data_IF_944432704656
#
_entry.id   IF_944432704656
#
_cell.length_a   1.000
_cell.length_b   1.000
_cell.length_c   1.000
_cell.angle_alpha   90.00
_cell.angle_beta   90.00
_cell.angle_gamma   90.00
#
_symmetry.space_group_name_H-M   'P 1'
#
loop_
_entity.id
_entity.type
_entity.pdbx_description
1 polymer ?
2 polymer ?
3 water ?
#
# COMPACT_ATOMS: atom_id res chain seq x y z
N UNK A 1 20.89 8.40 -1.06
CA UNK A 1 20.01 7.27 -0.73
C UNK A 1 20.76 6.00 -1.17
N UNK A 2 20.76 5.08 -0.21
CA UNK A 2 21.40 3.77 -0.32
C UNK A 2 20.89 3.00 -1.52
N UNK A 3 21.53 1.88 -1.79
CA UNK A 3 21.09 1.05 -2.94
C UNK A 3 19.72 0.48 -2.63
N UNK A 4 18.84 0.58 -3.62
CA UNK A 4 17.47 0.09 -3.54
C UNK A 4 16.60 0.82 -2.52
N UNK A 5 16.99 2.00 -2.12
CA UNK A 5 16.32 2.86 -1.16
C UNK A 5 15.46 3.85 -1.94
N UNK A 6 14.17 3.85 -1.63
CA UNK A 6 13.23 4.76 -2.29
C UNK A 6 12.51 5.64 -1.28
N UNK A 7 12.87 6.91 -1.23
CA UNK A 7 12.24 7.90 -0.32
C UNK A 7 10.80 8.14 -0.76
N UNK A 8 9.85 8.08 0.17
CA UNK A 8 8.44 8.28 -0.18
C UNK A 8 7.92 9.66 0.16
N UNK A 9 6.85 10.05 -0.50
CA UNK A 9 6.12 11.30 -0.34
C UNK A 9 4.72 10.94 0.22
N UNK A 10 4.42 11.49 1.38
CA UNK A 10 3.15 11.33 2.09
C UNK A 10 2.19 12.35 1.44
N UNK A 11 1.07 11.87 0.96
CA UNK A 11 0.08 12.72 0.29
C UNK A 11 -1.09 13.06 1.20
N UNK A 12 -1.30 14.33 1.49
CA UNK A 12 -2.43 14.68 2.36
C UNK A 12 -2.16 14.15 3.76
N UNK A 13 -3.21 13.91 4.49
CA UNK A 13 -3.17 13.40 5.84
C UNK A 13 -3.03 11.87 5.80
N UNK A 14 -1.88 11.43 5.32
CA UNK A 14 -1.60 9.98 5.25
C UNK A 14 -2.57 9.30 4.31
N UNK A 15 -2.91 9.94 3.22
CA UNK A 15 -3.84 9.31 2.27
C UNK A 15 -3.17 8.16 1.54
N UNK A 16 -1.99 8.48 1.07
CA UNK A 16 -1.17 7.54 0.30
C UNK A 16 0.25 8.13 0.23
N UNK A 17 1.12 7.26 -0.18
CA UNK A 17 2.57 7.40 -0.32
C UNK A 17 3.08 6.92 -1.68
N UNK A 18 3.84 7.78 -2.30
CA UNK A 18 4.38 7.43 -3.62
C UNK A 18 5.88 7.73 -3.67
N UNK A 19 6.57 7.11 -4.61
CA UNK A 19 8.02 7.33 -4.75
C UNK A 19 8.35 7.43 -6.23
N UNK A 20 9.56 7.89 -6.50
CA UNK A 20 9.94 8.00 -7.93
C UNK A 20 10.59 6.75 -8.49
N UNK A 21 10.21 6.45 -9.71
CA UNK A 21 10.69 5.33 -10.52
C UNK A 21 11.06 5.93 -11.88
N UNK A 22 12.16 5.46 -12.43
CA UNK A 22 12.68 5.90 -13.72
C UNK A 22 12.40 4.77 -14.71
N UNK A 23 11.65 5.06 -15.75
CA UNK A 23 11.30 4.06 -16.77
C UNK A 23 11.78 4.53 -18.13
N UNK A 24 12.35 3.62 -18.90
CA UNK A 24 12.85 3.92 -20.24
C UNK A 24 14.30 4.36 -20.27
N UNK A 25 14.69 4.58 -21.52
CA UNK A 25 16.03 5.01 -21.90
C UNK A 25 15.97 6.17 -22.91
N UNK A 26 16.54 7.30 -22.54
CA UNK A 26 17.23 7.57 -21.28
C UNK A 26 16.40 7.54 -20.01
N UNK A 27 15.09 7.56 -20.07
CA UNK A 27 14.22 7.50 -18.89
C UNK A 27 13.69 8.82 -18.40
N UNK A 28 12.54 8.73 -17.78
CA UNK A 28 11.68 9.69 -17.14
C UNK A 28 11.30 9.19 -15.73
N UNK A 29 11.14 10.16 -14.83
CA UNK A 29 10.74 9.89 -13.46
C UNK A 29 9.20 9.85 -13.40
N UNK A 30 8.70 8.87 -12.70
CA UNK A 30 7.26 8.68 -12.52
C UNK A 30 7.03 8.59 -11.03
N UNK A 31 5.93 9.16 -10.56
CA UNK A 31 5.57 9.11 -9.13
C UNK A 31 4.52 7.99 -9.15
N UNK A 32 4.90 6.89 -8.55
CA UNK A 32 4.01 5.73 -8.50
C UNK A 32 3.64 5.46 -7.05
N UNK A 33 2.44 4.97 -6.85
CA UNK A 33 1.90 4.58 -5.53
C UNK A 33 2.37 3.14 -5.32
N UNK A 34 3.05 2.85 -4.25
CA UNK A 34 3.61 1.51 -3.93
C UNK A 34 2.49 0.72 -3.26
N UNK A 35 1.95 -0.23 -4.04
CA UNK A 35 0.81 -1.00 -3.53
C UNK A 35 0.93 -2.48 -3.25
N UNK A 36 0.85 -2.87 -1.97
CA UNK A 36 0.93 -4.30 -1.65
C UNK A 36 -0.40 -5.04 -1.86
N UNK A 37 -1.43 -4.37 -2.35
CA UNK A 37 -2.74 -5.01 -2.56
C UNK A 37 -2.98 -5.34 -4.02
N UNK A 38 -2.01 -5.03 -4.85
CA UNK A 38 -2.09 -5.30 -6.28
C UNK A 38 -0.70 -5.69 -6.81
N UNK A 39 -0.71 -6.28 -8.01
CA UNK A 39 0.52 -6.73 -8.64
C UNK A 39 0.71 -6.24 -10.06
N UNK A 40 0.07 -5.13 -10.46
CA UNK A 40 0.29 -4.63 -11.84
C UNK A 40 1.06 -3.31 -11.78
N UNK A 41 2.04 -3.17 -12.67
CA UNK A 41 2.82 -1.93 -12.76
C UNK A 41 2.25 -1.17 -13.95
N UNK A 42 1.44 -0.16 -13.73
CA UNK A 42 0.85 0.61 -14.85
C UNK A 42 1.20 2.09 -14.68
N UNK A 43 1.23 2.76 -15.82
CA UNK A 43 1.53 4.19 -15.86
C UNK A 43 0.74 4.87 -16.98
N UNK A 44 0.48 6.14 -16.75
CA UNK A 44 -0.22 7.06 -17.66
C UNK A 44 0.66 7.09 -18.91
N UNK A 45 0.07 7.08 -20.08
CA UNK A 45 0.91 7.11 -21.31
C UNK A 45 0.40 8.16 -22.29
N UNK A 46 1.10 8.36 -23.38
CA UNK A 46 0.66 9.35 -24.40
C UNK A 46 -0.38 8.73 -25.32
N UNK A 47 -0.84 7.54 -24.96
CA UNK A 47 -1.86 6.79 -25.68
C UNK A 47 -3.19 7.04 -24.97
N UNK A 48 -3.12 7.58 -23.79
CA UNK A 48 -4.20 7.92 -22.86
C UNK A 48 -5.11 9.06 -23.34
N UNK A 49 -6.42 8.76 -23.31
CA UNK A 49 -7.37 9.79 -23.76
C UNK A 49 -8.19 10.45 -22.66
N UNK A 50 -8.05 10.08 -21.41
CA UNK A 50 -8.82 10.72 -20.33
C UNK A 50 -7.88 10.85 -19.14
N UNK A 51 -6.61 11.07 -19.43
CA UNK A 51 -5.58 11.20 -18.38
C UNK A 51 -5.45 12.64 -17.91
N UNK A 52 -4.96 12.76 -16.69
CA UNK A 52 -4.75 14.06 -16.03
C UNK A 52 -3.70 14.84 -16.83
N UNK A 53 -3.86 16.16 -16.89
CA UNK A 53 -2.86 16.97 -17.63
C UNK A 53 -1.63 17.17 -16.72
N UNK A 54 -1.83 16.89 -15.45
CA UNK A 54 -0.79 17.00 -14.44
C UNK A 54 0.08 15.74 -14.43
N UNK A 55 -0.43 14.58 -14.80
CA UNK A 55 0.33 13.32 -14.78
C UNK A 55 1.53 13.30 -15.73
N UNK A 56 2.59 12.61 -15.32
CA UNK A 56 3.76 12.51 -16.23
C UNK A 56 3.36 11.30 -17.07
N UNK A 57 3.52 11.38 -18.37
CA UNK A 57 3.14 10.31 -19.27
C UNK A 57 4.32 9.70 -20.01
N UNK A 58 4.27 8.39 -19.96
CA UNK A 58 5.27 7.55 -20.62
C UNK A 58 5.02 7.62 -22.11
N UNK A 59 6.06 7.92 -22.83
CA UNK A 59 6.07 8.06 -24.28
C UNK A 59 6.95 7.02 -24.96
N UNK A 60 6.35 5.99 -25.52
CA UNK A 60 7.07 4.94 -26.25
C UNK A 60 8.14 5.49 -27.16
N UNK A 61 7.77 6.44 -28.00
CA UNK A 61 8.64 7.10 -28.97
C UNK A 61 9.93 7.69 -28.39
N UNK A 62 9.90 8.06 -27.14
CA UNK A 62 11.09 8.64 -26.51
C UNK A 62 11.95 7.70 -25.68
N UNK A 63 11.67 6.42 -25.74
CA UNK A 63 12.47 5.44 -24.99
C UNK A 63 13.06 4.49 -26.06
N UNK A 64 14.37 4.43 -26.19
CA UNK A 64 14.97 3.54 -27.19
C UNK A 64 14.91 2.08 -26.74
N UNK A 65 14.45 1.78 -25.55
CA UNK A 65 14.36 0.42 -25.04
C UNK A 65 12.93 -0.05 -24.93
N UNK A 66 12.02 0.69 -25.57
CA UNK A 66 10.61 0.27 -25.52
C UNK A 66 10.43 -0.91 -26.47
N UNK A 67 9.61 -1.88 -26.14
CA UNK A 67 9.34 -3.03 -27.01
C UNK A 67 7.83 -3.25 -26.94
N UNK A 68 7.23 -3.27 -28.12
CA UNK A 68 5.79 -3.46 -28.28
C UNK A 68 5.40 -4.84 -27.77
N UNK A 69 4.15 -4.92 -27.38
CA UNK A 69 3.52 -6.15 -26.90
C UNK A 69 2.07 -6.10 -27.39
N UNK A 70 1.62 -7.22 -27.94
CA UNK A 70 0.25 -7.34 -28.44
C UNK A 70 -0.79 -7.57 -27.38
N UNK A 71 -0.50 -7.58 -26.10
CA UNK A 71 -1.55 -7.84 -25.11
C UNK A 71 -2.12 -6.57 -24.54
N UNK A 72 -3.34 -6.74 -24.07
CA UNK A 72 -4.11 -5.65 -23.44
C UNK A 72 -4.32 -6.04 -21.99
N UNK A 73 -4.71 -5.09 -21.19
CA UNK A 73 -4.97 -5.26 -19.76
C UNK A 73 -6.04 -4.31 -19.26
N UNK A 74 -6.61 -4.70 -18.15
CA UNK A 74 -7.68 -3.93 -17.48
C UNK A 74 -7.71 -4.36 -16.03
N UNK A 75 -7.86 -3.39 -15.13
CA UNK A 75 -7.92 -3.67 -13.69
C UNK A 75 -9.04 -2.87 -13.06
N UNK A 76 -9.49 -3.37 -11.94
CA UNK A 76 -10.56 -2.74 -11.17
C UNK A 76 -10.15 -2.81 -9.71
N UNK A 77 -9.90 -1.69 -9.07
CA UNK A 77 -9.49 -1.71 -7.65
C UNK A 77 -10.73 -1.78 -6.78
N UNK A 78 -10.59 -1.95 -5.48
CA UNK A 78 -11.66 -2.06 -4.51
C UNK A 78 -12.39 -0.76 -4.18
N UNK A 79 -11.84 0.40 -4.54
CA UNK A 79 -12.52 1.66 -4.23
C UNK A 79 -13.30 2.09 -5.48
N UNK A 80 -13.46 1.17 -6.42
CA UNK A 80 -14.17 1.46 -7.66
C UNK A 80 -13.34 2.09 -8.74
N UNK A 81 -12.07 2.38 -8.54
CA UNK A 81 -11.27 3.00 -9.64
C UNK A 81 -10.83 1.93 -10.61
N UNK A 82 -10.31 2.32 -11.76
CA UNK A 82 -9.89 1.33 -12.76
C UNK A 82 -8.91 1.97 -13.73
N UNK A 83 -8.44 1.16 -14.65
CA UNK A 83 -7.50 1.61 -15.68
C UNK A 83 -7.41 0.49 -16.72
N UNK A 84 -6.98 0.80 -17.92
CA UNK A 84 -6.89 -0.24 -18.96
C UNK A 84 -5.91 0.26 -20.02
N UNK A 85 -5.45 -0.67 -20.84
CA UNK A 85 -4.48 -0.19 -21.85
C UNK A 85 -3.83 -1.39 -22.52
N UNK A 86 -2.57 -1.15 -22.83
CA UNK A 86 -1.76 -2.16 -23.48
C UNK A 86 -0.46 -2.42 -22.72
N UNK A 87 0.05 -3.63 -22.90
CA UNK A 87 1.32 -4.06 -22.28
C UNK A 87 2.47 -3.57 -23.19
N UNK A 88 3.65 -3.54 -22.59
CA UNK A 88 4.87 -3.12 -23.29
C UNK A 88 6.05 -3.65 -22.46
N UNK A 89 7.26 -3.40 -22.93
CA UNK A 89 8.42 -3.88 -22.13
C UNK A 89 9.44 -2.77 -22.14
N UNK A 90 10.07 -2.56 -21.03
CA UNK A 90 11.12 -1.50 -20.99
C UNK A 90 11.87 -1.72 -19.68
N UNK A 91 12.80 -0.84 -19.39
CA UNK A 91 13.60 -0.96 -18.16
C UNK A 91 13.05 0.01 -17.10
N UNK A 92 13.05 -0.52 -15.91
CA UNK A 92 12.59 0.18 -14.72
C UNK A 92 13.73 0.31 -13.71
N UNK A 93 14.04 1.52 -13.31
CA UNK A 93 15.08 1.75 -12.30
C UNK A 93 14.41 2.05 -10.96
N UNK A 94 14.49 1.12 -10.05
CA UNK A 94 13.91 1.25 -8.71
C UNK A 94 15.00 1.48 -7.67
N UNK A 95 15.24 2.69 -7.21
CA UNK A 95 16.28 2.92 -6.20
C UNK A 95 17.71 2.58 -6.61
N UNK A 96 18.02 2.69 -7.88
CA UNK A 96 19.37 2.39 -8.34
C UNK A 96 19.45 0.97 -8.93
N UNK A 97 18.44 0.15 -8.73
CA UNK A 97 18.43 -1.21 -9.27
C UNK A 97 17.76 -1.18 -10.64
N UNK A 98 18.51 -1.46 -11.70
CA UNK A 98 17.90 -1.42 -13.01
C UNK A 98 17.32 -2.77 -13.39
N UNK A 99 16.00 -2.90 -13.36
CA UNK A 99 15.30 -4.14 -13.73
C UNK A 99 15.26 -4.10 -15.25
N UNK A 100 15.83 -5.06 -15.93
CA UNK A 100 15.79 -4.96 -17.40
C UNK A 100 14.62 -5.77 -17.92
N UNK A 101 13.93 -5.20 -18.89
CA UNK A 101 12.83 -5.95 -19.49
C UNK A 101 11.60 -6.24 -18.69
N UNK A 102 11.23 -5.31 -17.84
CA UNK A 102 10.03 -5.36 -17.00
C UNK A 102 8.78 -5.14 -17.88
N UNK A 103 7.73 -5.89 -17.59
CA UNK A 103 6.45 -5.76 -18.29
C UNK A 103 5.76 -4.57 -17.57
N UNK A 104 5.58 -3.52 -18.36
CA UNK A 104 4.94 -2.30 -17.89
C UNK A 104 3.59 -2.26 -18.62
N UNK A 105 2.59 -1.77 -17.94
CA UNK A 105 1.23 -1.67 -18.50
C UNK A 105 0.91 -0.23 -18.81
N UNK A 106 0.80 0.14 -20.09
CA UNK A 106 0.52 1.54 -20.42
C UNK A 106 -0.99 1.81 -20.52
N UNK A 107 -1.43 2.78 -19.73
CA UNK A 107 -2.81 3.20 -19.66
C UNK A 107 -3.25 3.97 -20.91
N UNK A 108 -4.42 3.59 -21.37
CA UNK A 108 -5.10 4.20 -22.52
C UNK A 108 -6.28 5.00 -21.93
N UNK A 109 -6.84 4.45 -20.87
CA UNK A 109 -7.95 4.99 -20.10
C UNK A 109 -7.74 4.79 -18.61
N UNK A 110 -8.25 5.69 -17.80
CA UNK A 110 -8.16 5.60 -16.34
C UNK A 110 -9.30 6.30 -15.62
N UNK A 111 -9.65 5.90 -14.42
CA UNK A 111 -10.71 6.52 -13.61
C UNK A 111 -10.23 7.95 -13.34
N UNK A 112 -11.19 8.84 -13.14
CA UNK A 112 -10.95 10.27 -12.92
C UNK A 112 -10.23 10.48 -11.61
N UNK A 113 -10.43 9.58 -10.65
CA UNK A 113 -9.73 9.73 -9.35
C UNK A 113 -8.24 9.53 -9.56
N UNK A 114 -7.85 8.88 -10.64
CA UNK A 114 -6.46 8.65 -10.96
C UNK A 114 -5.95 9.92 -11.63
N UNK A 115 -6.78 10.42 -12.53
CA UNK A 115 -6.51 11.63 -13.31
C UNK A 115 -6.29 12.88 -12.45
N UNK A 116 -6.95 12.95 -11.33
CA UNK A 116 -6.92 14.03 -10.35
C UNK A 116 -6.04 13.79 -9.12
N UNK A 117 -5.43 12.63 -8.95
CA UNK A 117 -4.59 12.34 -7.76
C UNK A 117 -3.16 12.73 -8.11
N UNK A 118 -2.24 12.45 -7.20
CA UNK A 118 -0.82 12.76 -7.36
C UNK A 118 0.03 11.76 -8.12
N UNK A 119 -0.42 10.53 -8.33
CA UNK A 119 0.20 9.42 -8.99
C UNK A 119 0.23 9.44 -10.51
N UNK A 120 1.27 8.84 -11.05
CA UNK A 120 1.37 8.72 -12.52
C UNK A 120 0.97 7.27 -12.83
N UNK A 121 0.78 6.45 -11.83
CA UNK A 121 0.40 5.06 -11.95
C UNK A 121 0.69 4.28 -10.67
N UNK A 122 0.77 2.96 -10.72
CA UNK A 122 1.00 2.10 -9.56
C UNK A 122 2.11 1.08 -9.79
N UNK A 123 2.74 0.70 -8.69
CA UNK A 123 3.83 -0.30 -8.64
C UNK A 123 3.17 -1.37 -7.78
N UNK A 124 2.79 -2.53 -8.28
CA UNK A 124 2.13 -3.45 -7.31
C UNK A 124 3.13 -4.37 -6.67
N UNK A 125 2.99 -4.66 -5.42
CA UNK A 125 3.87 -5.49 -4.62
C UNK A 125 3.21 -6.70 -3.98
N UNK A 126 2.19 -7.20 -4.64
CA UNK A 126 1.48 -8.39 -4.16
C UNK A 126 2.17 -9.56 -4.89
N UNK A 127 1.65 -10.75 -4.67
CA UNK A 127 2.24 -11.97 -5.29
C UNK A 127 1.80 -11.96 -6.75
N UNK A 128 2.48 -12.68 -7.61
CA UNK A 128 2.14 -12.72 -9.04
C UNK A 128 0.99 -13.65 -9.41
N UNK A 129 0.38 -14.25 -8.42
CA UNK A 129 -0.77 -15.12 -8.71
C UNK A 129 -1.96 -14.24 -9.10
N UNK A 130 -1.90 -12.96 -8.73
CA UNK A 130 -2.94 -11.97 -9.02
C UNK A 130 -2.55 -10.94 -10.06
N UNK A 131 -1.63 -11.18 -10.98
CA UNK A 131 -1.34 -10.14 -11.98
C UNK A 131 -2.56 -10.19 -12.90
N UNK A 132 -2.95 -9.11 -13.55
CA UNK A 132 -4.16 -9.25 -14.40
C UNK A 132 -3.90 -10.09 -15.64
N UNK A 133 -2.70 -10.11 -16.15
CA UNK A 133 -2.32 -10.89 -17.32
C UNK A 133 -1.46 -12.05 -16.83
N UNK A 134 -1.84 -13.24 -17.21
CA UNK A 134 -1.14 -14.47 -16.87
C UNK A 134 0.25 -14.43 -17.49
N UNK A 135 1.25 -14.77 -16.72
CA UNK A 135 2.63 -14.81 -17.18
C UNK A 135 3.41 -13.55 -16.92
N UNK A 136 2.81 -12.60 -16.22
CA UNK A 136 3.60 -11.35 -16.00
C UNK A 136 4.39 -11.53 -14.72
N UNK A 137 5.65 -11.15 -14.85
CA UNK A 137 6.55 -11.24 -13.69
C UNK A 137 6.57 -9.82 -13.11
N UNK A 138 6.26 -9.72 -11.86
CA UNK A 138 6.22 -8.47 -11.10
C UNK A 138 7.61 -7.96 -10.89
N UNK A 139 7.80 -6.72 -10.49
CA UNK A 139 9.14 -6.18 -10.23
C UNK A 139 9.88 -6.97 -9.17
N UNK A 140 9.30 -7.47 -8.11
CA UNK A 140 10.00 -8.24 -7.07
C UNK A 140 10.48 -9.55 -7.71
N UNK A 141 9.63 -10.17 -8.50
CA UNK A 141 10.05 -11.41 -9.18
C UNK A 141 11.35 -11.11 -9.93
N UNK A 142 11.42 -10.06 -10.69
CA UNK A 142 12.55 -9.64 -11.50
C UNK A 142 13.76 -9.20 -10.70
N UNK A 143 13.62 -8.57 -9.57
CA UNK A 143 14.78 -8.14 -8.76
C UNK A 143 15.50 -9.41 -8.26
N UNK A 144 14.70 -10.40 -7.91
CA UNK A 144 15.20 -11.68 -7.39
C UNK A 144 15.89 -12.42 -8.53
N UNK A 145 15.14 -12.73 -9.56
CA UNK A 145 15.73 -13.46 -10.68
C UNK A 145 16.85 -12.73 -11.37
N UNK A 146 17.01 -11.44 -11.35
CA UNK A 146 18.11 -10.72 -12.03
C UNK A 146 19.26 -10.48 -11.06
N UNK A 147 19.02 -10.99 -9.87
CA UNK A 147 19.93 -10.91 -8.76
C UNK A 147 20.15 -9.50 -8.26
N UNK A 148 19.23 -8.57 -8.42
CA UNK A 148 19.41 -7.19 -7.94
C UNK A 148 19.22 -7.07 -6.43
N UNK A 149 18.64 -8.05 -5.77
CA UNK A 149 18.45 -8.05 -4.31
C UNK A 149 18.98 -9.42 -3.84
N UNK A 150 19.63 -9.49 -2.69
CA UNK A 150 20.17 -10.80 -2.26
C UNK A 150 19.17 -11.46 -1.31
N UNK A 151 18.33 -10.67 -0.69
CA UNK A 151 17.29 -11.23 0.22
C UNK A 151 15.98 -10.79 -0.43
N UNK A 152 15.01 -11.68 -0.50
CA UNK A 152 13.72 -11.41 -1.14
C UNK A 152 12.77 -10.59 -0.26
N UNK A 153 13.31 -9.48 0.21
CA UNK A 153 12.64 -8.54 1.09
C UNK A 153 12.60 -7.06 0.69
N UNK A 154 11.67 -6.39 1.39
CA UNK A 154 11.51 -4.94 1.26
C UNK A 154 11.00 -4.51 2.65
N UNK A 155 11.66 -3.49 3.15
CA UNK A 155 11.43 -2.83 4.43
C UNK A 155 10.65 -1.54 4.12
N UNK A 156 9.53 -1.46 4.84
CA UNK A 156 8.60 -0.35 4.69
C UNK A 156 8.36 0.50 5.94
N UNK A 157 8.67 1.76 5.72
CA UNK A 157 8.49 2.82 6.70
C UNK A 157 7.58 3.88 6.05
N UNK A 158 6.42 4.08 6.63
CA UNK A 158 5.41 5.05 6.20
C UNK A 158 5.34 6.07 7.34
N UNK A 159 5.52 7.34 6.99
CA UNK A 159 5.47 8.37 8.03
C UNK A 159 4.07 8.93 8.24
N UNK A 160 3.94 9.67 9.33
CA UNK A 160 2.73 10.37 9.75
C UNK A 160 2.87 11.85 9.36
N UNK A 161 1.87 12.34 8.65
CA UNK A 161 1.85 13.75 8.24
C UNK A 161 2.05 14.64 9.47
N UNK A 162 1.48 14.23 10.60
CA UNK A 162 1.59 15.01 11.84
C UNK A 162 3.05 15.21 12.23
N UNK A 163 3.92 14.29 11.86
CA UNK A 163 5.35 14.41 12.20
C UNK A 163 6.16 14.79 10.97
N UNK A 164 5.61 15.33 9.91
CA UNK A 164 6.48 15.69 8.75
C UNK A 164 6.35 14.80 7.54
N UNK A 165 5.54 13.77 7.60
CA UNK A 165 5.30 12.85 6.50
C UNK A 165 6.54 12.01 6.21
N UNK A 166 6.70 11.78 4.91
CA UNK A 166 7.81 11.00 4.40
C UNK A 166 7.49 9.52 4.53
N UNK A 167 8.56 8.79 4.24
CA UNK A 167 8.40 7.32 4.31
C UNK A 167 9.59 6.81 3.47
N UNK A 168 9.79 5.50 3.59
CA UNK A 168 10.91 4.93 2.82
C UNK A 168 10.74 3.44 2.64
N UNK A 169 11.07 3.06 1.42
CA UNK A 169 11.05 1.68 0.97
C UNK A 169 12.52 1.35 0.64
N UNK A 170 12.94 0.20 1.11
CA UNK A 170 14.27 -0.40 0.92
C UNK A 170 14.14 -1.81 0.34
N UNK A 171 14.56 -1.95 -0.91
CA UNK A 171 14.50 -3.25 -1.60
C UNK A 171 15.77 -4.05 -1.32
N UNK A 172 15.53 -5.18 -0.67
CA UNK A 172 16.59 -6.10 -0.29
C UNK A 172 17.25 -5.77 1.03
N UNK A 173 16.64 -4.93 1.83
CA UNK A 173 17.18 -4.54 3.15
C UNK A 173 16.10 -3.87 3.99
N UNK A 174 16.48 -3.50 5.19
CA UNK A 174 15.59 -2.83 6.15
C UNK A 174 16.43 -1.91 7.02
N UNK A 175 15.75 -1.01 7.70
CA UNK A 175 16.40 0.03 8.54
C UNK A 175 15.96 -0.01 9.98
N UNK A 176 16.88 -0.35 10.88
CA UNK A 176 16.49 -0.43 12.30
C UNK A 176 16.37 0.90 13.00
N UNK A 177 16.65 2.00 12.33
CA UNK A 177 16.51 3.33 12.95
C UNK A 177 15.03 3.71 13.02
N UNK A 178 14.25 3.20 12.10
CA UNK A 178 12.83 3.42 11.97
C UNK A 178 11.94 2.61 12.91
N UNK A 179 12.45 1.65 13.64
CA UNK A 179 11.61 0.86 14.54
C UNK A 179 12.27 0.69 15.91
N UNK A 180 11.48 0.18 16.84
CA UNK A 180 12.02 -0.02 18.18
C UNK A 180 11.70 -1.42 18.68
N UNK A 181 12.68 -1.94 19.42
CA UNK A 181 12.61 -3.29 19.99
C UNK A 181 13.09 -4.24 18.87
N UNK A 182 12.65 -5.47 19.02
CA UNK A 182 12.86 -6.65 18.21
C UNK A 182 11.75 -6.87 17.19
N UNK A 183 12.09 -7.36 16.01
CA UNK A 183 11.07 -7.61 15.00
C UNK A 183 10.33 -8.88 15.41
N UNK A 184 9.07 -9.02 15.14
CA UNK A 184 8.25 -10.19 15.43
C UNK A 184 7.99 -10.81 14.05
N UNK A 185 8.17 -12.10 13.91
CA UNK A 185 7.97 -12.81 12.64
C UNK A 185 6.56 -13.39 12.64
N UNK A 186 5.89 -13.10 11.55
CA UNK A 186 4.49 -13.52 11.36
C UNK A 186 4.43 -14.17 9.97
N UNK A 187 3.91 -15.38 10.01
CA UNK A 187 3.75 -16.19 8.81
C UNK A 187 2.70 -15.52 7.92
N UNK A 188 2.86 -15.61 6.62
CA UNK A 188 1.94 -15.03 5.65
C UNK A 188 1.21 -16.12 4.88
N UNK A 189 -0.03 -15.87 4.56
CA UNK A 189 -0.83 -16.78 3.74
C UNK A 189 -0.94 -16.04 2.39
N UNK A 190 -0.38 -16.55 1.31
CA UNK A 190 -0.50 -15.83 0.05
C UNK A 190 -1.39 -16.59 -0.95
N UNK A 191 -2.21 -17.47 -0.41
CA UNK A 191 -3.10 -18.26 -1.28
C UNK A 191 -4.03 -17.41 -2.12
N UNK A 192 -4.34 -16.18 -1.73
CA UNK A 192 -5.23 -15.33 -2.54
C UNK A 192 -4.42 -14.26 -3.25
N UNK A 193 -3.09 -14.38 -3.16
CA UNK A 193 -2.18 -13.45 -3.82
C UNK A 193 -1.90 -12.19 -3.02
N UNK A 194 -2.34 -12.13 -1.78
CA UNK A 194 -2.11 -10.97 -0.92
C UNK A 194 -1.24 -11.36 0.28
N UNK A 195 -0.88 -10.30 0.99
CA UNK A 195 -0.09 -10.53 2.22
C UNK A 195 -1.06 -10.79 3.36
N UNK A 196 -1.66 -11.97 3.41
CA UNK A 196 -2.63 -12.30 4.45
C UNK A 196 -2.01 -12.66 5.76
N UNK A 197 -2.58 -12.25 6.88
CA UNK A 197 -2.10 -12.56 8.23
C UNK A 197 -3.33 -12.81 9.10
N UNK A 198 -3.05 -13.30 10.28
CA UNK A 198 -4.04 -13.59 11.31
C UNK A 198 -3.77 -12.68 12.52
N UNK A 199 -4.82 -11.98 12.92
CA UNK A 199 -4.74 -11.08 14.09
C UNK A 199 -5.35 -11.98 15.18
N UNK A 200 -4.65 -12.22 16.26
CA UNK A 200 -5.19 -13.13 17.28
C UNK A 200 -6.36 -12.51 18.04
N UNK A 201 -6.27 -11.23 18.34
CA UNK A 201 -7.32 -10.50 19.06
C UNK A 201 -7.05 -9.00 18.98
N UNK A 202 -8.10 -8.25 19.29
CA UNK A 202 -8.06 -6.77 19.31
C UNK A 202 -8.79 -6.32 20.58
N UNK A 203 -8.10 -5.48 21.31
CA UNK A 203 -8.57 -4.96 22.58
C UNK A 203 -8.52 -3.43 22.59
N UNK A 204 -9.25 -2.86 23.50
CA UNK A 204 -9.33 -1.40 23.73
C UNK A 204 -9.30 -1.36 25.26
N UNK A 205 -8.22 -0.88 25.84
CA UNK A 205 -8.19 -0.91 27.33
C UNK A 205 -8.30 -2.40 27.72
N UNK A 206 -9.20 -2.76 28.59
CA UNK A 206 -9.43 -4.12 29.09
C UNK A 206 -10.48 -4.90 28.33
N UNK A 207 -11.11 -4.29 27.34
CA UNK A 207 -12.14 -4.94 26.53
C UNK A 207 -11.65 -5.64 25.25
N UNK A 208 -12.09 -6.87 25.07
CA UNK A 208 -11.76 -7.66 23.88
C UNK A 208 -12.83 -7.27 22.87
N UNK A 209 -12.54 -6.42 21.93
CA UNK A 209 -13.51 -5.97 20.89
C UNK A 209 -13.57 -6.97 19.75
N UNK A 210 -12.54 -7.83 19.71
CA UNK A 210 -12.51 -8.86 18.66
C UNK A 210 -11.57 -10.01 18.98
N UNK A 211 -12.05 -11.15 18.44
CA UNK A 211 -11.26 -12.39 18.56
C UNK A 211 -10.47 -12.49 17.24
N UNK A 212 -9.82 -13.61 16.99
CA UNK A 212 -9.00 -13.76 15.79
C UNK A 212 -9.82 -13.63 14.52
N UNK A 213 -9.19 -12.99 13.56
CA UNK A 213 -9.68 -12.68 12.23
C UNK A 213 -8.47 -12.55 11.27
N UNK A 214 -8.77 -12.63 10.00
CA UNK A 214 -7.75 -12.52 8.97
C UNK A 214 -7.78 -11.13 8.33
N UNK A 215 -6.66 -10.65 7.86
CA UNK A 215 -6.57 -9.34 7.21
C UNK A 215 -5.44 -9.43 6.19
N UNK A 216 -5.28 -8.42 5.37
CA UNK A 216 -4.24 -8.36 4.37
C UNK A 216 -3.45 -7.06 4.63
N UNK A 217 -2.13 -7.18 4.52
CA UNK A 217 -1.33 -5.95 4.74
C UNK A 217 -1.40 -5.23 3.40
N UNK A 218 -2.05 -4.08 3.39
CA UNK A 218 -2.18 -3.33 2.10
C UNK A 218 -1.67 -1.91 2.28
N UNK A 219 -0.53 -1.59 1.71
CA UNK A 219 0.07 -0.27 1.82
C UNK A 219 -0.66 0.82 1.03
N UNK A 220 -1.45 0.36 0.09
CA UNK A 220 -2.22 1.18 -0.82
C UNK A 220 -3.68 1.36 -0.51
N UNK A 221 -4.13 1.18 0.70
CA UNK A 221 -5.42 1.29 1.31
C UNK A 221 -5.19 2.27 2.50
N UNK A 222 -5.91 3.37 2.44
CA UNK A 222 -5.76 4.39 3.46
C UNK A 222 -6.10 4.03 4.88
N UNK A 223 -7.21 3.40 5.10
CA UNK A 223 -7.69 3.06 6.43
C UNK A 223 -7.59 1.58 6.78
N UNK A 224 -8.02 1.35 8.00
CA UNK A 224 -8.11 0.02 8.59
C UNK A 224 -9.58 -0.36 8.35
N UNK A 225 -9.85 -1.22 7.39
CA UNK A 225 -11.23 -1.63 7.06
C UNK A 225 -11.51 -2.97 7.73
N UNK A 226 -12.51 -3.03 8.57
CA UNK A 226 -12.86 -4.25 9.29
C UNK A 226 -14.20 -4.83 8.88
N UNK A 227 -14.37 -6.12 9.04
CA UNK A 227 -15.66 -6.79 8.76
C UNK A 227 -16.67 -6.12 9.69
N UNK A 228 -17.93 -6.02 9.26
CA UNK A 228 -19.02 -5.38 10.00
C UNK A 228 -19.10 -5.69 11.48
N UNK A 229 -19.18 -6.93 11.94
CA UNK A 229 -19.27 -7.06 13.40
C UNK A 229 -18.03 -6.48 14.12
N UNK A 230 -16.85 -6.63 13.53
CA UNK A 230 -15.64 -6.15 14.23
C UNK A 230 -15.62 -4.62 14.33
N UNK A 231 -15.92 -3.99 13.22
CA UNK A 231 -15.96 -2.52 13.14
C UNK A 231 -16.96 -1.98 14.17
N UNK A 232 -18.14 -2.57 14.15
CA UNK A 232 -19.21 -2.19 15.07
C UNK A 232 -18.73 -2.23 16.51
N UNK A 233 -18.02 -3.31 16.79
CA UNK A 233 -17.48 -3.57 18.11
C UNK A 233 -16.43 -2.55 18.51
N UNK A 234 -15.61 -2.20 17.53
CA UNK A 234 -14.52 -1.19 17.76
C UNK A 234 -15.17 0.17 18.00
N UNK A 235 -16.11 0.54 17.15
CA UNK A 235 -16.81 1.84 17.25
C UNK A 235 -17.46 1.97 18.62
N UNK A 236 -18.14 0.93 19.09
CA UNK A 236 -18.78 0.98 20.39
C UNK A 236 -17.77 1.37 21.48
N UNK A 237 -16.55 0.90 21.34
CA UNK A 237 -15.48 1.17 22.30
C UNK A 237 -15.12 2.65 22.30
N UNK A 238 -15.31 3.29 21.15
CA UNK A 238 -14.94 4.71 21.06
C UNK A 238 -16.05 5.72 20.94
N UNK A 239 -17.27 5.23 20.99
CA UNK A 239 -18.43 6.14 20.85
C UNK A 239 -18.37 6.71 19.43
N UNK A 240 -17.98 5.91 18.46
CA UNK A 240 -17.93 6.49 17.07
C UNK A 240 -19.31 6.31 16.46
N UNK A 241 -19.67 7.16 15.51
CA UNK A 241 -21.01 6.98 14.92
C UNK A 241 -20.89 6.67 13.44
N UNK A 242 -21.66 5.68 13.06
CA UNK A 242 -21.72 5.17 11.68
C UNK A 242 -22.25 6.23 10.72
N UNK A 243 -21.51 6.55 9.69
CA UNK A 243 -21.98 7.55 8.71
C UNK A 243 -22.72 6.83 7.58
N UNK A 244 -22.93 5.54 7.72
CA UNK A 244 -23.60 4.72 6.72
C UNK A 244 -22.88 4.59 5.39
N UNK A 245 -21.64 5.04 5.27
CA UNK A 245 -20.94 4.91 3.98
C UNK A 245 -19.61 4.17 4.15
N UNK A 246 -19.53 3.31 5.16
CA UNK A 246 -18.26 2.57 5.38
C UNK A 246 -17.33 3.41 6.26
N UNK A 247 -17.82 4.55 6.73
CA UNK A 247 -16.98 5.40 7.56
C UNK A 247 -17.71 5.76 8.85
N UNK A 248 -16.92 6.21 9.81
CA UNK A 248 -17.36 6.63 11.11
C UNK A 248 -16.94 8.08 11.40
N UNK A 249 -17.75 8.65 12.28
CA UNK A 249 -17.57 10.02 12.77
C UNK A 249 -17.12 9.74 14.21
N UNK A 250 -16.01 10.36 14.51
CA UNK A 250 -15.42 10.18 15.86
C UNK A 250 -15.06 11.52 16.47
N UNK A 251 -14.87 11.47 17.76
CA UNK A 251 -14.47 12.71 18.47
C UNK A 251 -13.11 13.16 17.92
N UNK A 252 -12.96 14.44 17.73
CA UNK A 252 -11.72 15.04 17.22
C UNK A 252 -10.69 15.05 18.34
N UNK A 253 -11.20 14.92 19.54
CA UNK A 253 -10.40 14.90 20.79
C UNK A 253 -10.04 13.49 21.23
N UNK A 254 -8.95 13.03 20.69
CA UNK A 254 -8.35 11.71 20.86
C UNK A 254 -7.58 11.61 22.18
N UNK A 255 -7.46 12.75 22.84
CA UNK A 255 -6.72 12.78 24.11
C UNK A 255 -7.26 11.77 25.12
N UNK A 256 -8.54 11.44 25.06
CA UNK A 256 -9.06 10.48 26.07
C UNK A 256 -9.09 9.04 25.55
N UNK A 257 -8.82 8.87 24.27
CA UNK A 257 -8.87 7.51 23.71
C UNK A 257 -7.69 6.64 24.13
N UNK A 258 -8.01 5.37 24.26
CA UNK A 258 -7.04 4.30 24.57
C UNK A 258 -6.68 3.78 23.18
N UNK A 259 -5.46 3.32 23.00
CA UNK A 259 -5.03 2.81 21.68
C UNK A 259 -5.72 1.49 21.37
N UNK A 260 -5.87 1.27 20.07
CA UNK A 260 -6.47 0.02 19.57
C UNK A 260 -5.26 -0.92 19.44
N UNK A 261 -5.26 -1.99 20.18
CA UNK A 261 -4.16 -2.96 20.20
C UNK A 261 -4.47 -4.31 19.58
N UNK A 262 -3.61 -4.65 18.64
CA UNK A 262 -3.68 -5.92 17.90
C UNK A 262 -2.68 -6.90 18.52
N UNK A 263 -3.09 -8.12 18.76
CA UNK A 263 -2.20 -9.16 19.34
C UNK A 263 -1.89 -10.03 18.12
N UNK A 264 -0.68 -9.92 17.61
CA UNK A 264 -0.29 -10.72 16.42
C UNK A 264 0.88 -11.61 16.85
N UNK A 265 0.69 -12.89 16.63
CA UNK A 265 1.70 -13.89 16.96
C UNK A 265 2.36 -13.62 18.30
N UNK A 266 1.60 -13.34 19.34
CA UNK A 266 2.17 -13.10 20.67
C UNK A 266 2.68 -11.73 21.02
N UNK A 267 2.68 -10.82 20.06
CA UNK A 267 3.18 -9.46 20.39
C UNK A 267 2.03 -8.50 20.11
N UNK A 268 2.14 -7.35 20.71
CA UNK A 268 1.23 -6.21 20.69
C UNK A 268 1.66 -5.13 19.72
N UNK A 269 0.70 -4.81 18.87
CA UNK A 269 0.90 -3.80 17.82
C UNK A 269 -0.29 -2.86 17.94
N UNK A 270 -0.06 -1.58 17.79
CA UNK A 270 -1.19 -0.67 17.92
C UNK A 270 -1.31 0.45 16.89
N UNK A 271 -2.54 0.95 17.02
CA UNK A 271 -3.00 2.13 16.28
C UNK A 271 -3.05 3.14 17.47
N UNK A 272 -2.18 4.09 17.46
CA UNK A 272 -2.12 5.10 18.55
C UNK A 272 -3.37 5.96 18.50
N UNK A 273 -3.73 6.61 19.60
CA UNK A 273 -4.93 7.46 19.65
C UNK A 273 -5.01 8.41 18.49
N UNK A 274 -3.92 9.11 18.21
CA UNK A 274 -3.86 10.08 17.10
C UNK A 274 -4.22 9.49 15.75
N UNK A 275 -3.97 8.23 15.53
CA UNK A 275 -4.25 7.55 14.24
C UNK A 275 -5.71 7.11 14.11
N UNK A 276 -6.45 7.23 15.21
CA UNK A 276 -7.89 6.90 15.31
C UNK A 276 -8.68 7.97 14.56
N UNK A 277 -8.11 9.14 14.37
CA UNK A 277 -8.75 10.24 13.63
C UNK A 277 -8.02 10.35 12.29
N UNK A 278 -8.70 10.06 11.21
CA UNK A 278 -8.15 10.14 9.87
C UNK A 278 -8.10 11.60 9.38
N UNK A 279 -9.26 12.22 9.34
CA UNK A 279 -9.35 13.61 8.82
C UNK A 279 -10.37 14.46 9.58
N UNK A 280 -10.08 15.75 9.62
CA UNK A 280 -10.94 16.73 10.27
C UNK A 280 -11.47 17.67 9.20
N UNK A 281 -12.78 17.73 9.06
CA UNK A 281 -13.41 18.59 8.04
C UNK A 281 -14.51 19.41 8.73
N UNK A 282 -14.26 20.70 8.68
CA UNK A 282 -15.13 21.75 9.26
C UNK A 282 -15.55 21.31 10.66
N UNK A 283 -14.58 20.93 11.47
CA UNK A 283 -14.80 20.48 12.83
C UNK A 283 -15.44 19.14 13.05
N UNK A 284 -15.58 18.32 12.02
CA UNK A 284 -16.16 16.98 12.14
C UNK A 284 -14.97 16.06 11.76
N UNK A 285 -14.74 15.01 12.54
CA UNK A 285 -13.61 14.11 12.27
C UNK A 285 -14.04 12.70 11.87
N UNK A 286 -13.40 12.21 10.81
CA UNK A 286 -13.61 10.86 10.25
C UNK A 286 -12.69 9.90 10.98
N UNK A 287 -13.12 8.73 11.39
CA UNK A 287 -12.24 7.80 12.12
C UNK A 287 -11.28 7.14 11.13
N UNK A 288 -10.20 6.62 11.68
CA UNK A 288 -9.13 5.92 10.98
C UNK A 288 -9.51 4.47 10.60
N UNK A 289 -10.61 3.97 11.11
CA UNK A 289 -11.15 2.62 10.86
C UNK A 289 -12.52 2.81 10.19
N UNK A 290 -12.89 1.92 9.30
CA UNK A 290 -14.10 1.84 8.49
C UNK A 290 -14.59 0.40 8.43
N UNK A 291 -15.55 0.09 7.60
CA UNK A 291 -16.11 -1.26 7.46
C UNK A 291 -16.31 -1.52 5.96
N UNK A 292 -16.36 -2.81 5.67
CA UNK A 292 -16.55 -3.30 4.27
C UNK A 292 -17.34 -4.61 4.41
N UNK A 293 -17.96 -5.12 3.35
CA UNK A 293 -18.71 -6.39 3.62
C UNK A 293 -17.86 -7.62 3.26
N UNK A 294 -16.66 -7.68 3.84
CA UNK A 294 -15.70 -8.75 3.64
C UNK A 294 -15.46 -9.54 4.94
N UNK A 295 -15.10 -10.80 4.73
CA UNK A 295 -14.82 -11.68 5.89
C UNK A 295 -13.44 -11.30 6.44
N UNK A 296 -12.69 -10.54 5.66
CA UNK A 296 -11.34 -10.13 6.10
C UNK A 296 -11.13 -8.62 6.16
N UNK A 297 -10.24 -8.27 7.09
CA UNK A 297 -9.89 -6.85 7.26
C UNK A 297 -8.86 -6.44 6.22
N UNK A 298 -8.78 -5.17 5.91
CA UNK A 298 -7.80 -4.60 4.97
C UNK A 298 -6.89 -3.76 5.88
N UNK A 299 -5.75 -4.31 6.28
CA UNK A 299 -4.84 -3.57 7.19
C UNK A 299 -4.02 -2.57 6.41
N UNK A 300 -4.56 -1.39 6.31
CA UNK A 300 -4.06 -0.22 5.58
C UNK A 300 -3.16 0.71 6.34
N UNK A 301 -2.91 1.84 5.66
CA UNK A 301 -2.01 2.89 6.21
C UNK A 301 -2.28 3.29 7.65
N UNK A 302 -3.51 3.25 8.15
CA UNK A 302 -3.78 3.61 9.55
C UNK A 302 -2.89 2.78 10.46
N UNK A 303 -2.78 1.51 10.11
CA UNK A 303 -1.96 0.58 10.92
C UNK A 303 -0.50 0.66 10.50
N UNK A 304 -0.25 0.65 9.20
CA UNK A 304 1.13 0.68 8.72
C UNK A 304 1.86 1.93 9.11
N UNK A 305 1.28 3.08 9.27
CA UNK A 305 2.10 4.26 9.64
C UNK A 305 2.47 4.22 11.11
N UNK A 306 2.05 3.20 11.82
CA UNK A 306 2.31 2.97 13.24
C UNK A 306 3.28 1.81 13.52
N UNK A 307 3.47 0.92 12.58
CA UNK A 307 4.33 -0.28 12.66
C UNK A 307 5.15 -0.57 11.40
N UNK A 308 6.47 -0.65 11.55
CA UNK A 308 7.45 -0.95 10.52
C UNK A 308 7.28 -2.40 10.07
N UNK A 309 7.27 -2.65 8.76
CA UNK A 309 7.11 -4.00 8.23
C UNK A 309 8.23 -4.38 7.24
N UNK A 310 8.77 -5.58 7.41
CA UNK A 310 9.81 -6.14 6.51
C UNK A 310 9.01 -7.21 5.75
N UNK A 311 8.84 -7.08 4.48
CA UNK A 311 8.04 -8.00 3.63
C UNK A 311 8.99 -9.01 3.00
N UNK A 312 8.80 -10.28 3.26
CA UNK A 312 9.70 -11.29 2.65
C UNK A 312 8.83 -12.08 1.68
N UNK A 313 9.10 -11.94 0.41
CA UNK A 313 8.39 -12.61 -0.66
C UNK A 313 8.80 -14.09 -0.73
N UNK A 314 10.03 -14.38 -0.38
CA UNK A 314 10.55 -15.71 -0.41
C UNK A 314 9.93 -16.74 0.50
N UNK A 315 9.77 -16.49 1.77
CA UNK A 315 9.20 -17.49 2.69
C UNK A 315 7.78 -17.90 2.38
N UNK A 316 6.72 -17.10 2.40
CA UNK A 316 6.67 -15.68 2.71
C UNK A 316 6.35 -15.48 4.18
N UNK A 317 6.72 -14.35 4.69
CA UNK A 317 6.48 -14.00 6.08
C UNK A 317 6.71 -12.51 6.17
N UNK A 318 6.44 -11.93 7.33
CA UNK A 318 6.66 -10.49 7.52
C UNK A 318 7.30 -10.36 8.90
N UNK A 319 7.92 -9.24 9.11
CA UNK A 319 8.56 -8.94 10.41
C UNK A 319 8.00 -7.56 10.77
N UNK A 320 7.43 -7.47 11.96
CA UNK A 320 6.80 -6.23 12.39
C UNK A 320 7.35 -5.78 13.74
N UNK A 321 7.44 -4.50 13.88
CA UNK A 321 7.91 -3.82 15.08
C UNK A 321 7.30 -2.40 15.10
N UNK A 322 7.06 -1.93 16.30
CA UNK A 322 6.49 -0.60 16.49
C UNK A 322 7.36 0.46 15.85
N UNK A 323 6.84 1.45 15.16
CA UNK A 323 7.69 2.48 14.58
C UNK A 323 8.39 3.19 15.77
N UNK A 324 9.54 3.72 15.43
CA UNK A 324 10.36 4.46 16.40
C UNK A 324 9.83 5.88 16.16
N UNK A 325 9.35 6.45 17.23
CA UNK A 325 8.83 7.84 17.12
C UNK A 325 8.81 8.31 18.57
CA UNK B 1 -10.43 6.48 1.17
C UNK B 1 -10.02 6.01 -0.19
N UNK B 2 -8.82 5.46 -0.23
CA UNK B 2 -8.26 4.86 -1.48
C UNK B 2 -8.13 3.39 -1.07
N UNK B 3 -8.47 2.49 -1.97
CA UNK B 3 -8.37 1.04 -1.63
C UNK B 3 -8.03 0.34 -2.94
N UNK B 4 -6.74 0.11 -3.03
CA UNK B 4 -6.01 -0.53 -4.13
C UNK B 4 -7.07 -3.39 -4.76
N UNK B 5 -6.47 -4.31 -5.50
CA UNK B 5 -7.09 -5.15 -6.53
C UNK B 5 -7.88 -6.27 -5.83
N UNK B 6 -9.02 -5.83 -5.34
CA UNK B 6 -10.01 -6.62 -4.61
C UNK B 6 -11.92 -6.02 -7.89
#
# INVERSE_FOLDING_TARGET
AGVGTVPMTDYGNDIEYYGQVTIGTPGKKFNLDFDTGSSDLWIASTLCTNCGSGQTKYDPNQSSTYQADGRTWSISYGDGSSASGILAKDNVNLGGLLIKGQTIELAKREAASFASGPNDGLLGLGFDTITTVRGVKTPMDNLISQGLISRPIFGVYLGKAKNGGGGEYIFGGYDSTKFKGSLTTVPIDNSRGWWGITVDRATVGTSTVASSFDGILDTGTTLLILPNNIAASVARAYGASDNGDGTYTISCDTSAFKPLVFSINGASFQVSPDSLVFEEFQGQCIAGFGYGNWGFAIIGDTFLKNNYVVFNQGVPEVQIAPVAE
XVVXAX
#
